data_IF_964250873290
#
_entry.id   IF_964250873290
#
_cell.length_a   1.000
_cell.length_b   1.000
_cell.length_c   1.000
_cell.angle_alpha   90.00
_cell.angle_beta   90.00
_cell.angle_gamma   90.00
#
_symmetry.space_group_name_H-M   'P 1'
#
loop_
_entity.id
_entity.type
_entity.pdbx_description
1 polymer ?
#
# COMPACT_ATOMS: atom_id res chain seq x y z
N UNK A 1 39.24 15.72 -9.97
CA UNK A 1 37.91 15.57 -8.62
C UNK A 1 37.40 16.91 -8.02
N UNK A 2 37.40 18.14 -8.55
CA UNK A 2 36.39 19.19 -8.18
C UNK A 2 35.47 19.63 -8.88
N UNK A 3 35.52 19.20 -10.03
CA UNK A 3 34.42 19.13 -11.34
C UNK A 3 33.56 17.95 -11.15
N UNK A 4 34.18 16.66 -10.52
CA UNK A 4 33.42 15.59 -10.78
C UNK A 4 32.70 15.52 -9.47
N UNK A 5 32.92 16.15 -8.58
CA UNK A 5 32.22 16.46 -7.35
C UNK A 5 31.20 17.59 -7.13
N UNK A 6 31.40 18.85 -7.77
CA UNK A 6 30.36 19.57 -8.49
C UNK A 6 29.44 18.86 -9.30
N UNK A 7 29.56 18.61 -10.42
CA UNK A 7 28.35 17.46 -11.36
C UNK A 7 27.62 17.18 -10.36
N UNK A 8 28.44 16.24 -9.58
CA UNK A 8 27.85 14.84 -8.84
C UNK A 8 26.34 15.66 -7.96
N UNK A 9 26.93 16.88 -6.89
CA UNK A 9 25.97 17.61 -6.62
C UNK A 9 24.91 18.43 -7.01
N UNK A 10 25.36 18.85 -8.34
CA UNK A 10 24.15 19.22 -9.53
C UNK A 10 23.13 18.26 -9.64
N UNK A 11 23.82 17.26 -10.23
CA UNK A 11 22.93 16.06 -10.51
C UNK A 11 21.71 15.72 -9.03
N UNK A 12 22.36 15.51 -8.32
CA UNK A 12 21.85 15.66 -7.03
C UNK A 12 20.33 16.31 -6.40
N UNK A 13 20.88 17.72 -6.97
CA UNK A 13 20.07 18.84 -6.67
C UNK A 13 18.89 19.07 -7.84
N UNK A 14 19.59 18.43 -9.26
CA UNK A 14 18.60 18.63 -10.31
C UNK A 14 17.50 17.38 -9.92
N UNK A 15 17.80 16.11 -9.44
CA UNK A 15 17.18 14.81 -9.15
C UNK A 15 15.96 15.36 -8.14
N UNK A 16 16.99 15.80 -6.70
CA UNK A 16 15.84 16.48 -5.82
C UNK A 16 14.82 17.80 -6.51
N UNK A 17 15.23 18.32 -7.17
CA UNK A 17 13.72 19.22 -7.91
C UNK A 17 13.10 18.37 -8.45
N UNK A 18 13.25 17.39 -8.91
CA UNK A 18 12.35 16.59 -9.80
C UNK A 18 11.28 15.42 -9.36
N UNK A 19 11.55 15.49 -8.12
CA UNK A 19 10.59 14.82 -7.00
C UNK A 19 9.81 15.28 -6.35
N UNK A 20 9.87 16.93 -6.36
CA UNK A 20 8.47 17.68 -5.94
C UNK A 20 7.52 17.60 -6.92
N UNK A 21 7.67 17.73 -8.44
CA UNK A 21 6.41 17.08 -9.49
C UNK A 21 6.19 15.64 -9.60
N UNK A 22 6.68 14.67 -8.75
CA UNK A 22 6.16 13.20 -8.83
C UNK A 22 5.32 12.78 -7.94
N UNK A 23 5.12 13.59 -7.13
CA UNK A 23 4.19 13.50 -5.41
C UNK A 23 2.38 13.98 -6.26
N UNK A 24 2.12 14.76 -7.36
CA UNK A 24 1.26 15.30 -7.53
C UNK A 24 0.12 14.52 -8.52
N UNK A 25 0.78 12.77 -8.97
CA UNK A 25 -0.02 11.77 -9.51
C UNK A 25 -0.51 10.87 -8.76
N UNK A 26 -1.84 10.84 -8.63
CA UNK A 26 -2.67 9.95 -8.14
C UNK A 26 -2.79 8.94 -8.15
N UNK A 27 -1.88 7.89 -7.47
CA UNK A 27 -1.66 6.42 -7.18
C UNK A 27 -3.02 5.05 -7.73
N UNK A 28 -3.93 6.39 -7.69
CA UNK A 28 -5.33 5.21 -7.92
C UNK A 28 -6.70 5.56 -8.27
N UNK A 29 -7.08 5.07 -8.92
CA UNK A 29 -8.25 5.46 -9.77
C UNK A 29 -9.63 4.38 -9.63
N UNK A 30 -10.02 4.13 -8.09
CA UNK A 30 -10.62 3.28 -7.36
C UNK A 30 -11.74 3.90 -6.36
N UNK A 31 -12.65 3.87 -7.23
CA UNK A 31 -13.50 5.02 -6.76
C UNK A 31 -14.14 4.45 -5.19
N UNK A 32 -14.05 3.67 -4.43
CA UNK A 32 -14.31 2.84 -3.35
C UNK A 32 -12.68 3.68 -2.13
N UNK A 33 -11.45 4.02 -2.95
CA UNK A 33 -10.76 4.34 -1.99
C UNK A 33 -10.80 5.92 -1.61
N UNK A 34 -12.25 6.62 -1.80
CA UNK A 34 -12.63 7.64 -1.03
C UNK A 34 -13.16 7.25 0.39
N UNK A 35 -12.94 6.21 0.88
CA UNK A 35 -13.42 5.80 2.22
C UNK A 35 -12.13 4.94 3.13
N UNK A 36 -12.15 5.49 4.47
CA UNK A 36 -11.21 5.09 5.27
C UNK A 36 -10.17 5.50 5.29
N UNK A 37 -8.74 4.53 4.59
CA UNK A 37 -7.08 5.74 4.70
C UNK A 37 -7.08 5.52 3.00
N UNK A 38 -7.88 4.93 2.01
CA UNK A 38 -8.34 4.82 0.73
C UNK A 38 -7.62 3.35 0.27
N UNK A 39 -7.18 3.26 -0.79
CA UNK A 39 -6.82 1.74 -1.42
C UNK A 39 -5.26 1.38 -0.72
N UNK A 40 -5.50 0.65 -0.22
CA UNK A 40 -4.07 -0.07 0.83
C UNK A 40 -2.98 -0.57 -0.45
N UNK A 41 -1.56 -0.16 -0.26
CA UNK A 41 -0.95 -0.48 -1.08
C UNK A 41 -0.16 -1.97 -0.93
N UNK A 42 -0.41 -2.78 -2.28
CA UNK A 42 0.40 -4.43 -1.53
C UNK A 42 2.02 -4.09 -1.46
N UNK A 43 2.49 -4.60 -0.32
CA UNK A 43 3.45 -3.80 0.06
C UNK A 43 4.87 -4.33 -0.63
N UNK A 44 4.43 -5.27 -1.37
CA UNK A 44 6.05 -5.94 -2.36
C UNK A 44 5.76 -5.42 -4.07
N UNK A 45 6.07 -4.39 -4.15
CA UNK A 45 5.99 -4.12 -5.79
C UNK A 45 7.08 -4.72 -6.38
N UNK A 46 8.05 -5.43 -5.68
CA UNK A 46 9.70 -5.71 -6.49
C UNK A 46 9.06 -6.69 -7.18
N UNK A 47 10.77 -7.83 -7.06
CA UNK A 47 10.50 -8.71 -7.73
C UNK A 47 9.41 -9.60 -7.47
N UNK A 48 8.98 -9.76 -6.53
CA UNK A 48 8.30 -10.80 -5.71
C UNK A 48 6.62 -10.19 -5.91
N UNK A 49 6.50 -9.30 -6.91
CA UNK A 49 5.18 -8.82 -7.10
C UNK A 49 4.69 -9.66 -8.45
N UNK A 50 5.00 -10.73 -8.82
CA UNK A 50 5.32 -11.64 -10.08
C UNK A 50 4.61 -12.94 -9.40
N UNK A 51 4.71 -13.15 -8.07
CA UNK A 51 4.42 -14.19 -7.26
C UNK A 51 2.69 -13.94 -6.49
N UNK A 52 2.42 -13.25 -6.62
CA UNK A 52 0.59 -12.86 -6.14
C UNK A 52 1.31 -12.18 -4.54
N UNK A 53 2.22 -11.64 -4.72
CA UNK A 53 2.73 -10.61 -3.75
C UNK A 53 2.71 -11.51 -2.30
N UNK A 54 3.55 -12.33 -2.21
CA UNK A 54 3.96 -13.08 -1.03
C UNK A 54 5.15 -13.05 -0.54
N UNK A 55 5.59 -12.88 0.75
CA UNK A 55 6.77 -12.77 1.24
C UNK A 55 6.90 -13.50 2.54
N UNK A 56 6.55 -13.55 3.37
CA UNK A 56 6.39 -13.87 4.63
C UNK A 56 7.19 -14.93 5.14
N UNK A 57 7.08 -15.92 4.19
CA UNK A 57 7.98 -16.78 4.61
C UNK A 57 9.41 -17.11 3.22
N UNK A 58 9.44 -16.25 2.51
CA UNK A 58 10.27 -16.31 1.83
C UNK A 58 11.65 -15.75 2.60
N UNK A 59 12.50 -16.38 1.79
CA UNK A 59 13.74 -15.99 2.43
C UNK A 59 14.87 -16.03 1.42
N UNK A 60 15.16 -15.50 0.69
CA UNK A 60 15.80 -15.93 -0.61
C UNK A 60 17.18 -14.54 -1.00
N UNK A 61 18.26 -15.03 -0.75
CA UNK A 61 19.62 -14.21 -1.00
C UNK A 61 19.39 -12.84 -2.33
N UNK A 62 19.50 -11.89 -2.54
CA UNK A 62 19.88 -10.87 -3.24
C UNK A 62 18.37 -10.20 -3.13
N UNK A 63 17.40 -10.14 -2.41
CA UNK A 63 16.00 -9.74 -2.49
C UNK A 63 16.12 -8.97 -1.53
N UNK A 64 15.48 -7.71 -1.01
CA UNK A 64 14.87 -6.68 0.06
C UNK A 64 13.39 -7.36 0.54
N UNK A 65 13.40 -7.98 1.33
CA UNK A 65 11.80 -8.58 1.57
C UNK A 65 11.48 -7.55 2.80
N UNK A 66 10.25 -6.64 2.28
CA UNK A 66 9.67 -5.63 3.39
C UNK A 66 8.83 -6.27 3.73
N UNK A 67 7.62 -7.49 3.64
CA UNK A 67 7.00 -8.16 4.18
C UNK A 67 7.40 -8.63 5.84
N UNK A 68 8.27 -9.50 5.74
CA UNK A 68 8.61 -9.43 6.91
C UNK A 68 10.56 -9.27 7.66
N UNK A 69 10.24 -8.84 8.46
CA UNK A 69 11.57 -8.05 8.68
C UNK A 69 13.02 -9.19 8.79
N UNK A 70 12.35 -10.17 9.23
CA UNK A 70 13.40 -11.57 9.71
C UNK A 70 13.90 -11.82 8.43
N UNK A 71 13.47 -12.01 7.01
CA UNK A 71 13.77 -11.97 6.07
C UNK A 71 15.00 -11.21 5.25
N UNK A 72 15.17 -10.14 5.82
CA UNK A 72 16.65 -9.44 5.93
C UNK A 72 17.91 -9.96 6.04
N UNK A 73 18.06 -11.18 7.28
CA UNK A 73 19.11 -11.91 7.30
C UNK A 73 19.47 -12.76 6.49
N UNK A 74 19.46 -13.02 4.63
CA UNK A 74 19.54 -13.45 3.65
C UNK A 74 20.24 -12.39 2.93
N UNK A 75 20.52 -11.39 3.02
CA UNK A 75 21.89 -10.53 2.15
C UNK A 75 23.03 -10.94 2.67
N UNK A 76 23.34 -11.75 1.81
CA UNK A 76 24.68 -12.33 1.39
C UNK A 76 25.94 -11.50 1.10
N UNK A 77 25.57 -10.13 0.97
CA UNK A 77 26.91 -9.31 0.63
C UNK A 77 27.15 -8.46 1.87
N UNK A 78 28.48 -8.54 2.23
CA UNK A 78 28.97 -7.56 2.75
C UNK A 78 29.05 -5.87 1.50
N UNK A 79 28.17 -5.13 2.01
CA UNK A 79 28.04 -4.00 0.54
C UNK A 79 27.14 -3.31 1.26
N UNK A 80 26.59 -2.49 0.37
CA UNK A 80 24.67 -2.02 0.16
C UNK A 80 24.64 -2.39 -0.78
N UNK A 81 22.85 -2.74 -0.10
CA UNK A 81 21.84 -3.23 -1.65
C UNK A 81 20.91 -2.31 -1.36
N UNK A 82 20.47 -1.92 -2.89
CA UNK A 82 19.49 -0.80 -3.12
C UNK A 82 18.26 -1.17 -3.53
N UNK A 83 16.93 -0.76 -3.46
CA UNK A 83 15.88 -1.31 -3.98
C UNK A 83 15.18 -0.48 -4.76
N UNK A 84 14.86 0.23 -5.71
CA UNK A 84 13.77 0.82 -6.42
C UNK A 84 13.02 0.44 -7.09
N UNK A 85 11.99 0.42 -6.88
CA UNK A 85 10.77 -0.12 -7.43
C UNK A 85 9.59 1.04 -7.99
N UNK A 86 9.29 1.05 -9.11
CA UNK A 86 8.57 1.67 -10.11
C UNK A 86 7.07 0.62 -10.33
N UNK A 87 6.00 1.03 -10.16
CA UNK A 87 4.52 0.31 -10.52
C UNK A 87 4.00 0.97 -11.66
N UNK A 88 3.79 0.82 -12.79
CA UNK A 88 2.40 0.95 -13.59
C UNK A 88 0.95 -0.34 -13.72
N UNK A 89 -0.05 0.68 -13.23
CA UNK A 89 -1.10 0.22 -13.38
C UNK A 89 -2.37 0.72 -14.02
N UNK A 90 -3.06 -0.45 -14.91
CA UNK A 90 -3.93 0.14 -15.99
C UNK A 90 -4.91 -0.82 -15.17
N UNK A 91 -6.54 0.34 -14.82
CA UNK A 91 -7.59 -0.55 -14.35
C UNK A 91 -8.70 -0.07 -15.09
N UNK A 92 -9.78 -0.93 -15.51
CA UNK A 92 -10.86 -0.76 -15.61
C UNK A 92 -12.18 -0.97 -15.19
N UNK A 93 -12.96 0.34 -14.88
CA UNK A 93 -14.11 -0.30 -14.08
C UNK A 93 -15.40 -0.45 -14.83
N UNK A 94 -16.49 -1.27 -14.28
CA UNK A 94 -17.82 -1.24 -15.03
C UNK A 94 -18.85 -1.27 -14.21
N UNK A 95 -19.91 0.16 -14.38
CA UNK A 95 -21.00 -0.06 -13.33
C UNK A 95 -21.91 -0.13 -14.21
N UNK A 96 -22.75 -0.90 -14.37
CA UNK A 96 -23.95 -1.20 -15.17
C UNK A 96 -23.44 -0.68 -16.62
N UNK A 97 -24.00 -0.14 -17.42
CA UNK A 97 -23.63 0.22 -19.15
C UNK A 97 -22.13 1.13 -18.93
N UNK A 98 -22.45 1.43 -17.52
CA UNK A 98 -20.75 2.44 -18.04
C UNK A 98 -19.56 1.97 -17.81
N UNK A 99 -18.21 2.41 -18.45
CA UNK A 99 -17.15 1.63 -18.42
C UNK A 99 -16.01 3.35 -17.98
N UNK A 100 -15.42 2.93 -16.94
CA UNK A 100 -14.07 3.93 -16.57
C UNK A 100 -12.33 3.23 -16.94
N UNK A 101 -11.70 3.80 -17.75
CA UNK A 101 -10.33 3.38 -17.42
C UNK A 101 -9.29 3.94 -17.10
N UNK A 102 -8.13 4.07 -16.36
CA UNK A 102 -7.13 4.99 -15.82
C UNK A 102 -5.96 4.26 -15.90
N UNK A 103 -5.14 5.09 -16.18
CA UNK A 103 -3.41 4.81 -16.32
C UNK A 103 -2.93 5.14 -14.98
N UNK A 104 -2.30 4.32 -13.98
CA UNK A 104 -1.16 5.38 -13.04
C UNK A 104 0.00 4.91 -13.26
N UNK A 105 1.62 5.53 -13.10
CA UNK A 105 2.82 5.08 -13.10
C UNK A 105 3.07 5.54 -11.56
N UNK A 106 3.56 4.65 -10.45
CA UNK A 106 4.31 5.40 -9.19
C UNK A 106 5.45 4.84 -8.85
N UNK A 107 6.49 5.72 -8.16
CA UNK A 107 7.23 4.68 -7.43
C UNK A 107 6.49 3.90 -6.57
N UNK A 108 6.60 2.79 -5.78
CA UNK A 108 6.10 1.90 -4.98
C UNK A 108 7.31 1.56 -3.71
N UNK A 109 8.48 2.27 -3.91
CA UNK A 109 9.74 1.44 -2.80
C UNK A 109 10.79 2.28 -3.44
N UNK A 110 11.35 2.56 -2.30
CA UNK A 110 12.90 3.04 -2.20
C UNK A 110 13.35 2.67 -1.26
N UNK A 111 14.70 1.57 -0.98
CA UNK A 111 15.16 0.72 0.50
C UNK A 111 16.41 0.86 -0.02
N UNK A 112 17.15 0.35 0.76
CA UNK A 112 18.72 0.59 1.49
C UNK A 112 18.72 -0.38 2.68
N UNK A 113 19.57 -1.61 2.17
CA UNK A 113 19.55 -2.26 3.27
C UNK A 113 21.36 -2.92 3.22
N UNK A 114 21.82 -2.86 4.39
CA UNK A 114 23.30 -3.44 5.20
C UNK A 114 23.16 -4.67 6.30
N UNK A 115 24.44 -5.27 5.47
CA UNK A 115 24.88 -6.13 6.92
C UNK A 115 25.62 -5.57 7.27
N UNK A 116 25.53 -5.62 8.73
CA UNK A 116 26.15 -4.96 9.63
C UNK A 116 27.43 -5.63 9.80
N UNK A 117 27.06 -6.66 10.12
CA UNK A 117 28.06 -8.00 10.62
C UNK A 117 27.41 -9.01 10.71
N UNK A 118 27.92 -10.44 10.80
CA UNK A 118 27.41 -11.63 10.67
C UNK A 118 26.13 -12.19 11.12
N UNK A 119 25.29 -11.16 11.99
CA UNK A 119 24.54 -11.50 12.38
C UNK A 119 23.30 -10.54 12.58
N UNK A 120 24.02 -9.56 12.05
CA UNK A 120 23.08 -8.41 12.32
C UNK A 120 23.07 -7.31 11.02
N UNK A 121 21.15 -7.29 10.54
CA UNK A 121 21.63 -6.64 9.62
C UNK A 121 20.70 -5.43 9.52
N UNK A 122 20.55 -4.45 9.40
CA UNK A 122 19.96 -3.15 8.30
C UNK A 122 19.07 -2.54 7.49
N UNK A 123 17.93 -2.23 7.65
CA UNK A 123 17.41 -1.93 6.55
C UNK A 123 16.41 -0.42 6.36
N UNK A 124 16.72 0.36 5.84
CA UNK A 124 16.08 2.24 6.00
C UNK A 124 15.35 2.31 4.28
N UNK A 125 13.82 2.67 4.78
CA UNK A 125 13.52 2.33 2.98
C UNK A 125 12.26 3.58 3.18
N UNK A 126 11.37 3.45 2.33
CA UNK A 126 10.08 4.80 2.10
C UNK A 126 9.51 4.13 0.87
N UNK A 127 7.98 3.66 1.39
CA UNK A 127 7.20 3.25 0.12
C UNK A 127 5.74 3.75 0.49
N UNK A 128 5.14 3.85 -0.49
CA UNK A 128 3.31 3.76 -0.04
C UNK A 128 3.04 3.37 0.89
N UNK A 129 1.77 3.36 1.84
CA UNK A 129 1.13 3.26 2.48
C UNK A 129 -0.62 2.49 1.92
N UNK A 130 -1.10 3.44 1.32
CA UNK A 130 -2.41 3.49 0.82
C UNK A 130 -2.43 4.73 -0.08
N UNK A 131 -3.16 4.82 -0.98
CA UNK A 131 -3.70 5.97 -1.97
C UNK A 131 -5.07 5.80 -1.71
N UNK A 132 -5.48 7.28 -2.16
CA UNK A 132 -6.69 7.73 -2.58
C UNK A 132 -7.00 8.47 -3.87
N UNK A 133 -7.66 8.29 -4.94
CA UNK A 133 -7.88 8.61 -6.11
C UNK A 133 -9.05 8.27 -7.01
N UNK A 134 -9.80 9.18 -6.84
CA UNK A 134 -10.63 9.50 -8.09
C UNK A 134 -11.65 10.37 -8.62
N UNK A 135 -12.13 10.40 -9.62
CA UNK A 135 -13.21 11.20 -10.08
C UNK A 135 -14.48 10.57 -10.97
N UNK A 136 -15.10 11.06 -9.99
CA UNK A 136 -16.88 11.08 -9.85
C UNK A 136 -17.23 11.90 -10.52
N UNK A 137 -18.88 12.09 -11.55
CA UNK A 137 -19.07 12.77 -12.02
C UNK A 137 -20.94 12.39 -11.88
N UNK A 138 -21.37 13.00 -10.83
CA UNK A 138 -22.71 12.52 -11.24
C UNK A 138 -24.19 13.64 -11.33
N UNK A 139 -24.95 13.67 -12.11
CA UNK A 139 -26.13 14.32 -12.95
C UNK A 139 -27.69 13.73 -12.07
N UNK A 140 -27.83 14.91 -11.16
CA UNK A 140 -29.13 14.83 -10.86
C UNK A 140 -30.07 15.51 -10.72
N UNK A 141 -31.35 15.37 -11.14
CA UNK A 141 -32.43 16.39 -11.80
C UNK A 141 -33.22 17.34 -10.98
N UNK A 142 -33.31 18.43 -11.07
CA UNK A 142 -33.86 19.23 -10.37
C UNK A 142 -35.09 19.38 -10.00
N UNK A 143 -35.79 18.43 -8.82
CA UNK A 143 -37.34 18.89 -8.22
C UNK A 143 -37.80 19.90 -8.88
N UNK A 144 -38.97 19.63 -9.59
CA UNK A 144 -39.64 20.58 -10.24
C UNK A 144 -39.21 21.87 -11.63
N UNK A 145 -38.05 21.37 -12.12
CA UNK A 145 -37.71 22.06 -13.56
C UNK A 145 -37.13 20.50 -14.06
N UNK A 146 -37.98 20.35 -14.98
CA UNK A 146 -38.37 19.05 -15.61
C UNK A 146 -36.75 19.22 -16.83
N UNK A 147 -36.13 18.80 -17.50
CA UNK A 147 -34.95 19.33 -18.06
C UNK A 147 -33.67 19.86 -17.83
N UNK A 148 -33.59 20.03 -16.00
CA UNK A 148 -32.74 20.73 -15.32
C UNK A 148 -31.91 19.96 -14.83
N UNK A 149 -30.92 19.99 -14.80
CA UNK A 149 -29.69 19.13 -13.77
C UNK A 149 -28.91 19.56 -13.17
N UNK A 150 -28.40 19.24 -12.07
CA UNK A 150 -27.36 19.18 -11.05
C UNK A 150 -25.97 18.67 -11.27
N UNK A 151 -24.99 19.33 -11.94
CA UNK A 151 -23.87 18.26 -12.50
C UNK A 151 -22.92 18.49 -10.77
N UNK A 152 -22.92 17.34 -9.93
CA UNK A 152 -21.56 17.46 -9.14
C UNK A 152 -20.05 16.66 -9.16
N UNK A 153 -18.93 17.34 -9.01
CA UNK A 153 -17.98 16.52 -9.25
C UNK A 153 -17.26 16.45 -8.17
N UNK A 154 -16.92 15.26 -7.44
CA UNK A 154 -16.14 14.59 -6.80
C UNK A 154 -15.07 13.83 -7.12
N UNK A 155 -14.05 14.50 -5.95
CA UNK A 155 -12.73 14.57 -6.36
C UNK A 155 -12.03 14.41 -5.17
N UNK A 156 -11.12 12.99 -5.55
CA UNK A 156 -9.86 12.39 -4.58
C UNK A 156 -8.77 12.19 -4.95
N UNK A 157 -7.89 12.96 -3.85
CA UNK A 157 -6.55 12.43 -4.30
C UNK A 157 -5.24 12.61 -2.97
N UNK A 158 -4.30 11.97 -3.06
CA UNK A 158 -3.23 11.64 -2.12
C UNK A 158 -3.09 10.37 -1.41
N UNK A 159 -2.37 9.87 -0.74
CA UNK A 159 -2.76 9.25 0.69
C UNK A 159 -1.57 9.38 1.25
N UNK A 160 -1.27 8.07 1.81
CA UNK A 160 -0.29 7.71 3.08
C UNK A 160 1.06 7.03 2.59
N UNK A 161 2.17 7.68 2.84
CA UNK A 161 3.20 7.11 2.91
C UNK A 161 3.84 6.56 4.21
N UNK A 162 5.03 5.80 4.22
CA UNK A 162 5.78 5.21 5.05
C UNK A 162 7.00 5.19 4.98
N UNK A 163 8.07 5.91 6.16
CA UNK A 163 9.58 5.74 6.00
C UNK A 163 9.60 5.07 7.31
N UNK A 164 10.45 3.73 6.92
CA UNK A 164 11.16 2.84 7.88
C UNK A 164 12.60 2.15 8.09
N UNK A 165 12.88 1.72 9.34
CA UNK A 165 13.51 1.17 9.65
C UNK A 165 13.67 -0.29 10.36
N UNK A 166 14.21 -1.38 9.59
CA UNK A 166 14.59 -2.42 9.88
C UNK A 166 15.35 -3.36 10.71
N UNK A 167 15.55 -3.99 11.53
CA UNK A 167 16.47 -4.97 12.10
C UNK A 167 16.34 -5.68 12.28
N UNK A 168 16.99 -6.87 11.61
CA UNK A 168 17.29 -8.42 11.84
C UNK A 168 18.43 -8.95 12.20
N UNK A 169 17.89 -10.17 13.03
CA UNK A 169 19.28 -10.97 14.03
C UNK A 169 19.17 -12.36 13.52
N UNK A 170 20.49 -13.07 13.07
CA UNK A 170 20.34 -14.45 13.26
C UNK A 170 20.24 -14.68 14.55
N UNK A 171 19.13 -15.46 15.26
CA UNK A 171 19.58 -15.80 16.73
C UNK A 171 20.16 -17.49 16.51
N UNK A 172 19.85 -18.39 15.38
CA UNK A 172 20.61 -20.01 15.70
C UNK A 172 20.48 -19.96 14.22
N UNK A 173 20.88 -21.61 13.71
CA UNK A 173 21.06 -22.09 12.74
C UNK A 173 19.23 -22.13 11.98
N UNK A 174 19.36 -21.41 11.33
CA UNK A 174 17.88 -21.04 10.66
C UNK A 174 16.80 -20.82 11.16
N UNK A 175 16.74 -19.57 12.65
CA UNK A 175 16.77 -18.94 13.16
C UNK A 175 16.67 -17.71 13.03
N UNK A 176 15.75 -16.69 12.39
CA UNK A 176 15.56 -15.58 12.45
C UNK A 176 14.90 -14.72 12.95
N UNK A 177 15.17 -13.09 13.40
CA UNK A 177 13.91 -12.59 14.13
C UNK A 177 14.54 -11.23 13.44
N UNK A 178 13.26 -10.10 13.52
CA UNK A 178 13.50 -9.22 12.98
C UNK A 178 12.16 -7.87 13.47
N UNK A 179 12.67 -6.41 13.68
CA UNK A 179 11.83 -5.77 14.16
C UNK A 179 11.92 -4.48 12.91
N UNK A 180 10.62 -4.06 12.43
CA UNK A 180 10.53 -2.79 11.75
C UNK A 180 10.22 -1.57 12.51
N UNK A 181 10.19 -0.25 13.04
CA UNK A 181 9.74 0.79 13.17
C UNK A 181 9.68 1.99 12.20
N UNK A 182 8.52 2.81 12.06
CA UNK A 182 8.45 3.54 11.24
C UNK A 182 7.09 4.54 11.48
N UNK A 183 6.99 5.36 10.46
CA UNK A 183 6.16 7.20 10.57
C UNK A 183 5.28 6.85 9.14
N UNK A 184 3.61 6.22 9.14
CA UNK A 184 2.74 7.00 8.39
C UNK A 184 2.73 7.70 8.32
N UNK A 185 2.59 9.08 7.10
CA UNK A 185 2.04 10.28 7.05
C UNK A 185 1.74 10.32 5.49
N UNK A 186 0.60 11.50 5.48
CA UNK A 186 0.50 11.99 4.11
C UNK A 186 -0.63 12.79 4.50
N UNK A 187 -1.64 13.25 3.20
CA UNK A 187 -2.66 14.41 3.56
C UNK A 187 -3.37 13.12 2.16
N UNK A 188 -4.67 13.23 2.34
CA UNK A 188 -5.90 13.31 1.78
C UNK A 188 -6.95 14.12 1.43
N UNK A 189 -6.72 14.50 0.75
CA UNK A 189 -7.97 15.37 -0.16
C UNK A 189 -9.48 15.07 -0.96
N UNK A 190 -10.09 15.46 -0.42
CA UNK A 190 -11.80 15.15 -0.89
C UNK A 190 -12.13 16.44 -1.27
N UNK A 191 -13.03 16.60 -2.54
CA UNK A 191 -13.71 17.74 -2.84
C UNK A 191 -14.66 17.60 -3.73
N UNK A 192 -15.55 18.24 -2.96
CA UNK A 192 -17.09 18.34 -3.91
C UNK A 192 -17.39 19.71 -4.98
N UNK A 193 -17.42 19.61 -5.68
CA UNK A 193 -17.10 20.69 -6.78
C UNK A 193 -18.66 20.57 -7.31
N UNK A 194 -19.80 21.81 -7.03
CA UNK A 194 -21.13 21.79 -7.79
C UNK A 194 -21.46 23.34 -8.10
N UNK A 195 -21.87 23.67 -9.57
CA UNK A 195 -22.45 24.90 -9.92
C UNK A 195 -21.75 26.17 -9.23
N UNK A 196 -20.08 26.51 -9.14
CA UNK A 196 -19.15 27.61 -8.47
C UNK A 196 -19.20 27.49 -7.46
N UNK A 197 -19.45 26.11 -6.80
CA UNK A 197 -19.38 26.56 -5.24
C UNK A 197 -18.36 24.91 -4.88
N UNK A 198 -17.21 24.75 -4.30
CA UNK A 198 -16.57 23.95 -3.73
C UNK A 198 -16.21 23.46 -2.12
N UNK A 199 -16.73 22.47 -2.01
CA UNK A 199 -15.91 22.07 -0.56
C UNK A 199 -15.09 20.61 -0.59
N UNK A 200 -13.74 21.32 -0.12
CA UNK A 200 -12.78 20.72 0.11
C UNK A 200 -12.39 19.85 1.58
N UNK A 201 -12.26 18.80 1.70
CA UNK A 201 -11.52 18.38 2.92
C UNK A 201 -10.39 17.99 2.85
N UNK A 202 -9.44 18.41 3.88
CA UNK A 202 -8.06 18.06 3.95
C UNK A 202 -8.13 17.31 5.15
N UNK A 203 -7.19 15.79 4.96
CA UNK A 203 -6.97 14.74 6.21
C UNK A 203 -5.56 14.46 6.04
N UNK A 204 -5.13 15.69 7.28
CA UNK A 204 -3.61 15.29 7.65
C UNK A 204 -3.30 14.21 8.03
N UNK A 205 -2.53 12.80 7.98
CA UNK A 205 -2.65 11.44 8.75
C UNK A 205 -1.25 11.38 9.19
N UNK A 206 -0.67 11.07 10.38
CA UNK A 206 0.66 10.86 10.85
C UNK A 206 0.96 9.86 12.65
N UNK A 207 1.04 8.99 12.21
CA UNK A 207 1.35 8.05 13.46
C UNK A 207 2.65 6.86 12.97
N UNK A 208 3.02 6.34 14.20
CA UNK A 208 3.55 5.06 14.06
C UNK A 208 3.45 3.71 13.88
N UNK A 209 3.91 3.16 13.20
CA UNK A 209 3.86 1.62 13.25
C UNK A 209 4.97 0.66 13.85
N UNK A 210 4.97 -0.25 13.93
CA UNK A 210 5.46 -1.60 14.15
C UNK A 210 5.45 -2.48 13.57
N UNK A 211 6.11 -3.51 12.82
CA UNK A 211 6.19 -5.06 12.54
C UNK A 211 7.09 -5.61 13.18
N UNK A 212 7.07 -6.99 13.60
CA UNK A 212 7.80 -7.77 13.64
C UNK A 212 7.70 -9.28 13.17
N UNK A 213 8.93 -9.75 12.85
CA UNK A 213 9.21 -11.14 12.19
C UNK A 213 9.94 -11.87 13.11
N UNK A 214 9.39 -13.31 12.28
CA UNK A 214 10.16 -14.37 12.49
C UNK A 214 10.45 -15.15 11.50
N UNK A 215 11.24 -15.94 10.97
CA UNK A 215 11.90 -16.41 10.38
C UNK A 215 12.18 -18.41 10.52
N UNK A 216 11.93 -19.36 10.14
CA UNK A 216 12.30 -20.70 10.59
C UNK A 216 12.78 -21.09 9.15
N UNK A 217 13.92 -21.74 9.03
CA UNK A 217 14.37 -22.93 8.31
C UNK A 217 14.83 -23.85 8.92
N UNK A 218 14.32 -24.92 7.76
CA UNK A 218 14.57 -25.84 8.46
C UNK A 218 15.81 -26.65 8.05
N UNK A 219 16.41 -27.13 9.06
CA UNK A 219 18.21 -27.50 8.90
C UNK A 219 17.37 -29.36 8.34
N UNK A 220 17.67 -29.91 6.56
CA UNK A 220 17.39 -30.71 6.21
C UNK A 220 18.83 -31.10 5.57
N UNK A 221 19.06 -32.43 5.34
CA UNK A 221 19.90 -32.43 4.66
C UNK A 221 19.45 -33.40 2.90
N UNK A 222 18.06 -32.77 2.92
CA UNK A 222 17.38 -33.68 1.80
C UNK A 222 17.32 -32.56 0.73
N UNK A 223 16.48 -33.33 -0.67
CA UNK A 223 16.60 -32.05 -1.83
C UNK A 223 15.61 -31.47 -1.28
N UNK A 224 14.35 -31.12 -0.02
CA UNK A 224 13.75 -30.19 -0.16
C UNK A 224 13.91 -29.29 1.32
N UNK A 225 14.23 -28.02 1.37
CA UNK A 225 14.38 -26.98 2.42
C UNK A 225 12.93 -26.49 2.25
N UNK A 226 12.36 -26.78 3.76
CA UNK A 226 11.28 -25.85 4.44
C UNK A 226 11.50 -24.60 4.98
N UNK A 227 10.71 -23.75 4.95
CA UNK A 227 10.58 -22.74 5.73
C UNK A 227 9.37 -21.91 5.82
N UNK A 228 9.27 -21.43 7.08
CA UNK A 228 7.94 -21.23 8.08
C UNK A 228 8.39 -19.42 8.30
N UNK A 229 7.64 -18.73 7.88
CA UNK A 229 7.52 -16.90 8.19
C UNK A 229 6.40 -16.71 9.36
N UNK A 230 6.33 -16.21 10.42
CA UNK A 230 5.47 -15.36 11.05
C UNK A 230 5.44 -13.79 11.24
N UNK A 231 4.70 -13.20 10.87
CA UNK A 231 4.65 -11.80 11.32
C UNK A 231 3.70 -10.88 11.87
N UNK A 232 4.04 -10.04 12.90
CA UNK A 232 2.98 -9.48 13.76
C UNK A 232 2.89 -7.85 14.05
N UNK A 233 2.00 -6.89 13.00
CA UNK A 233 2.08 -5.65 13.75
C UNK A 233 0.82 -5.80 14.94
N UNK A 234 0.94 -4.45 16.06
CA UNK A 234 0.38 -3.81 16.49
C UNK A 234 -0.76 -2.93 16.47
N UNK A 235 -1.96 -3.38 16.79
CA UNK A 235 -2.58 -2.02 16.22
C UNK A 235 -2.09 -0.57 16.96
N UNK A 236 -1.77 0.42 16.21
CA UNK A 236 -2.14 1.52 16.55
C UNK A 236 -2.32 3.07 16.14
N UNK A 237 -2.68 4.12 16.77
CA UNK A 237 -3.36 4.90 16.39
C UNK A 237 -2.74 5.95 15.60
N UNK A 238 -3.38 6.44 14.05
CA UNK A 238 -3.33 7.29 13.35
C UNK A 238 -3.77 8.32 13.74
N UNK A 239 -3.32 9.56 14.38
CA UNK A 239 -4.00 10.86 14.57
C UNK A 239 -3.66 11.52 13.31
N UNK A 240 -4.57 12.48 13.24
CA UNK A 240 -5.07 12.79 11.96
C UNK A 240 -5.78 14.09 12.34
N UNK A 241 -5.47 15.49 11.44
CA UNK A 241 -5.87 17.12 11.78
C UNK A 241 -6.22 16.78 10.42
N UNK A 242 -7.83 17.52 10.52
CA UNK A 242 -9.21 17.95 9.45
C UNK A 242 -9.23 18.82 9.22
N UNK A 243 -9.43 19.45 7.98
CA UNK A 243 -9.67 20.97 7.53
C UNK A 243 -10.92 20.71 6.73
N UNK A 244 -11.81 21.74 6.52
CA UNK A 244 -12.94 21.89 5.86
C UNK A 244 -12.88 23.08 5.25
N UNK A 245 -12.29 23.31 3.69
CA UNK A 245 -12.60 24.21 3.14
C UNK A 245 -13.70 24.70 2.03
N UNK A 246 -14.14 25.52 2.36
CA UNK A 246 -15.06 26.32 1.56
C UNK A 246 -15.07 27.23 0.43
N UNK A 247 -15.12 27.40 -0.58
CA UNK A 247 -14.61 28.27 -1.59
C UNK A 247 -16.14 28.34 -2.39
N UNK A 248 -16.35 29.56 -3.12
CA UNK A 248 -17.42 29.93 -3.39
C UNK A 248 -17.00 31.05 -4.61
N UNK A 249 -16.69 30.35 -5.57
CA UNK A 249 -16.37 31.25 -6.92
C UNK A 249 -17.18 32.56 -7.16
N UNK A 250 -18.29 32.54 -7.00
CA UNK A 250 -19.22 33.33 -7.42
C UNK A 250 -18.96 35.13 -6.43
N UNK A 251 -18.97 34.44 -5.18
CA UNK A 251 -18.67 35.71 -4.42
C UNK A 251 -16.95 35.98 -3.78
N UNK A 252 -16.14 35.17 -4.41
CA UNK A 252 -14.65 34.99 -3.99
C UNK A 252 -14.56 35.01 -2.14
N UNK A 253 -15.61 34.36 -1.64
CA UNK A 253 -15.53 33.71 -0.33
C UNK A 253 -14.66 32.47 0.07
N UNK A 254 -13.81 32.56 0.86
CA UNK A 254 -12.84 31.39 1.36
C UNK A 254 -13.32 31.34 2.88
N UNK A 255 -13.87 30.00 3.60
CA UNK A 255 -14.13 29.66 4.50
C UNK A 255 -13.42 28.49 4.74
N UNK A 256 -12.21 28.36 5.96
CA UNK A 256 -11.75 27.57 6.81
C UNK A 256 -12.03 26.73 7.98
N UNK A 257 -12.47 25.95 8.28
CA UNK A 257 -12.97 25.68 9.48
C UNK A 257 -12.12 23.85 10.04
N UNK A 258 -11.59 24.19 11.03
CA UNK A 258 -11.65 22.32 11.51
C UNK A 258 -12.63 21.48 11.64
N UNK A 259 -12.25 20.22 11.73
CA UNK A 259 -13.85 19.63 11.96
C UNK A 259 -13.21 18.13 12.55
N UNK A 260 -14.19 17.95 13.61
CA UNK A 260 -13.98 16.21 14.61
C UNK A 260 -13.87 15.67 13.84
N UNK A 261 -13.34 14.17 14.22
CA UNK A 261 -14.11 13.08 13.19
C UNK A 261 -13.24 11.80 14.09
N UNK A 262 -14.30 10.33 14.06
CA UNK A 262 -13.43 9.76 14.53
C UNK A 262 -12.00 8.87 14.83
N UNK A 263 -11.72 8.48 15.71
CA UNK A 263 -10.30 8.14 15.87
C UNK A 263 -9.81 7.21 14.86
N UNK A 264 -8.75 7.12 14.17
CA UNK A 264 -8.59 5.83 13.10
C UNK A 264 -7.42 5.73 13.80
N UNK A 265 -7.41 3.71 13.39
CA UNK A 265 -6.29 3.47 13.84
C UNK A 265 -5.57 2.33 12.79
N UNK A 266 -4.49 2.16 12.83
CA UNK A 266 -3.91 1.33 11.42
C UNK A 266 -4.12 0.10 12.31
N UNK A 267 -4.13 -0.93 11.03
CA UNK A 267 -5.29 -2.19 11.42
C UNK A 267 -4.11 -2.75 12.01
N UNK A 268 -4.44 -3.91 13.31
CA UNK A 268 -3.34 -5.12 13.89
C UNK A 268 -3.22 -6.18 12.79
N UNK A 269 -2.22 -6.92 12.65
CA UNK A 269 -1.84 -7.69 11.16
C UNK A 269 -0.95 -9.19 11.81
N UNK A 270 -1.63 -9.67 11.39
CA UNK A 270 -1.07 -11.33 11.53
C UNK A 270 -0.77 -11.46 10.39
N UNK A 271 0.42 -12.37 10.08
CA UNK A 271 0.31 -13.19 8.90
C UNK A 271 1.32 -14.32 8.95
N UNK A 272 1.16 -15.09 8.30
CA UNK A 272 2.03 -16.64 8.48
C UNK A 272 1.95 -17.63 6.93
N UNK A 273 3.24 -17.60 6.80
CA UNK A 273 4.33 -18.41 5.48
C UNK A 273 4.61 -19.38 5.81
N UNK A 274 4.23 -20.78 4.56
CA UNK A 274 5.60 -21.64 4.41
C UNK A 274 5.79 -21.44 3.34
N UNK A 275 7.15 -21.85 3.24
CA UNK A 275 8.11 -22.10 1.76
C UNK A 275 8.72 -23.68 1.76
N UNK A 276 8.51 -23.75 0.87
CA UNK A 276 9.55 -25.36 0.34
C UNK A 276 10.32 -24.94 -1.02
N UNK A 277 11.68 -25.19 -1.15
CA UNK A 277 12.76 -24.86 -1.63
C UNK A 277 12.92 -26.11 -2.78
N UNK A 278 13.25 -26.41 -3.39
CA UNK A 278 14.17 -27.28 -3.83
C UNK A 278 15.42 -26.57 -4.93
N UNK A 279 16.31 -27.59 -5.88
CA UNK A 279 17.39 -26.77 -6.34
C UNK A 279 16.75 -26.01 -7.80
N UNK A 280 15.48 -26.22 -8.66
CA UNK A 280 14.33 -25.83 -9.71
C UNK A 280 13.54 -24.94 -9.22
N UNK A 281 13.21 -25.35 -8.37
CA UNK A 281 11.35 -25.02 -7.32
C UNK A 281 11.44 -24.34 -6.12
N UNK A 282 10.92 -23.07 -6.28
CA UNK A 282 10.70 -22.89 -5.22
C UNK A 282 9.33 -22.26 -4.66
N UNK A 283 8.25 -23.25 -4.06
CA UNK A 283 6.69 -22.89 -3.81
C UNK A 283 6.25 -22.17 -2.41
N UNK A 284 5.57 -21.30 -2.36
CA UNK A 284 5.38 -20.60 -1.33
C UNK A 284 3.85 -20.04 -0.88
N UNK A 285 3.49 -20.34 0.05
CA UNK A 285 1.67 -19.77 0.30
C UNK A 285 1.98 -19.08 1.60
N UNK A 286 1.29 -18.09 1.73
CA UNK A 286 1.31 -16.82 3.07
C UNK A 286 -0.15 -16.69 2.96
N UNK A 287 -0.61 -16.56 4.44
CA UNK A 287 -2.21 -16.31 4.74
C UNK A 287 -1.93 -14.89 5.83
N UNK A 288 -2.58 -13.67 5.67
CA UNK A 288 -2.79 -12.21 6.10
C UNK A 288 -3.93 -12.41 6.31
N UNK A 289 -3.93 -11.76 7.96
CA UNK A 289 -5.06 -11.21 8.53
C UNK A 289 -5.10 -9.58 9.01
N UNK A 290 -6.00 -9.07 8.56
CA UNK A 290 -5.90 -7.60 9.23
C UNK A 290 -7.24 -7.41 10.21
N UNK A 291 -7.24 -6.82 11.21
CA UNK A 291 -8.24 -6.33 12.02
C UNK A 291 -8.82 -4.83 11.59
N UNK A 292 -9.49 -4.74 10.38
CA UNK A 292 -9.96 -3.22 10.87
C UNK A 292 -11.56 -3.27 11.52
N UNK A 293 -12.28 -3.79 12.46
CA UNK A 293 -13.37 -3.47 12.74
C UNK A 293 -13.49 -2.61 13.93
N UNK A 294 -12.01 -2.73 14.35
CA UNK A 294 -12.02 -1.28 15.46
C UNK A 294 -11.83 0.00 15.18
N UNK A 295 -11.93 0.30 13.86
CA UNK A 295 -12.31 1.66 12.77
C UNK A 295 -13.57 1.90 12.67
N UNK A 296 -14.22 3.52 13.22
CA UNK A 296 -15.34 3.74 12.50
C UNK A 296 -16.07 4.55 11.44
N UNK A 297 -16.57 4.04 10.78
CA UNK A 297 -16.80 5.14 9.44
C UNK A 297 -17.54 6.50 10.49
N UNK A 298 -17.56 7.51 9.19
CA UNK A 298 -18.59 8.70 9.32
C UNK A 298 -19.52 8.52 8.34
N UNK A 299 -19.54 7.44 7.83
CA UNK A 299 -20.79 6.84 6.83
C UNK A 299 -21.68 5.77 7.07
N UNK A 300 -22.72 5.99 7.10
CA UNK A 300 -23.89 5.04 7.50
C UNK A 300 -23.89 4.10 7.04
N UNK A 301 -23.58 4.11 5.42
CA UNK A 301 -23.66 3.15 4.81
C UNK A 301 -22.66 2.07 4.36
N UNK A 302 -21.32 2.87 5.04
CA UNK A 302 -19.67 2.26 5.27
C UNK A 302 -19.67 1.24 6.15
N UNK A 303 -19.23 0.30 6.56
CA UNK A 303 -18.53 -0.43 7.59
C UNK A 303 -17.00 -1.46 7.29
N UNK A 304 -16.64 -1.13 8.07
CA UNK A 304 -15.13 -1.95 8.20
C UNK A 304 -15.10 -3.15 8.65
N UNK A 305 -15.03 -3.90 7.76
CA UNK A 305 -14.58 -5.62 7.92
C UNK A 305 -13.13 -6.18 7.75
N UNK A 306 -12.93 -6.89 8.35
CA UNK A 306 -11.48 -7.50 9.00
C UNK A 306 -11.15 -8.51 7.14
N UNK A 307 -10.12 -8.27 6.82
CA UNK A 307 -9.46 -8.38 5.61
C UNK A 307 -8.66 -9.55 6.15
N UNK A 308 -9.34 -10.60 5.05
CA UNK A 308 -8.08 -11.87 4.98
C UNK A 308 -7.95 -12.11 3.82
N UNK A 309 -6.45 -12.06 3.90
CA UNK A 309 -6.08 -12.36 2.53
C UNK A 309 -4.85 -13.71 2.33
N UNK A 310 -4.84 -14.71 1.36
CA UNK A 310 -4.01 -15.86 1.12
C UNK A 310 -3.63 -15.54 -0.31
N UNK A 311 -2.28 -15.86 -0.62
CA UNK A 311 -1.22 -15.99 -1.71
C UNK A 311 -0.85 -17.06 -1.76
N UNK A 312 -0.53 -17.70 -3.14
CA UNK A 312 0.29 -18.86 -3.44
C UNK A 312 1.38 -18.14 -4.57
N UNK A 313 2.70 -18.25 -4.56
CA UNK A 313 2.90 -18.24 -5.84
C UNK A 313 4.46 -19.43 -5.68
N UNK A 314 5.15 -19.15 -6.51
CA UNK A 314 6.05 -20.24 -7.13
C UNK A 314 7.11 -19.62 -8.18
N UNK A 315 8.40 -19.93 -7.92
CA UNK A 315 9.47 -19.78 -8.56
C UNK A 315 9.98 -20.91 -9.53
N UNK A 316 10.51 -21.16 -10.71
CA UNK A 316 11.38 -21.70 -11.42
C UNK A 316 12.24 -21.67 -12.39
N UNK A 317 13.53 -22.37 -11.70
CA UNK A 317 14.89 -21.72 -12.29
C UNK A 317 15.22 -22.31 -13.44
N UNK A 318 15.73 -21.84 -14.27
CA UNK A 318 15.74 -22.80 -15.80
C UNK A 318 17.29 -23.71 -15.33
N UNK A 319 17.99 -22.06 -14.95
CA UNK A 319 19.37 -23.35 -14.84
C UNK A 319 19.70 -22.88 -13.66
N UNK A 320 19.94 -23.34 -12.11
CA UNK A 320 20.23 -23.06 -10.51
C UNK A 320 21.51 -23.17 -10.30
N UNK A 321 22.94 -23.29 -12.13
CA UNK A 321 24.03 -23.85 -11.97
C UNK A 321 24.62 -22.49 -12.63
N UNK A 322 23.97 -21.86 -13.21
CA UNK A 322 24.25 -20.61 -13.76
C UNK A 322 24.27 -19.61 -12.99
N UNK A 323 25.20 -18.38 -12.87
CA UNK A 323 25.35 -16.93 -12.47
C UNK A 323 23.66 -16.48 -12.42
N UNK A 324 23.62 -16.38 -14.38
CA UNK A 324 22.69 -15.76 -14.69
C UNK A 324 21.47 -17.14 -15.49
N UNK A 325 20.61 -17.30 -14.87
CA UNK A 325 19.57 -17.67 -15.24
C UNK A 325 18.16 -17.24 -14.95
N UNK A 326 17.57 -18.14 -15.98
CA UNK A 326 16.14 -17.34 -16.42
C UNK A 326 15.29 -17.84 -15.81
N UNK A 327 14.37 -17.23 -15.03
CA UNK A 327 13.59 -17.14 -13.46
C UNK A 327 12.23 -16.48 -13.77
N UNK A 328 11.21 -17.72 -14.26
CA UNK A 328 9.45 -17.94 -14.23
C UNK A 328 9.03 -17.94 -13.02
N UNK A 329 8.26 -16.64 -12.52
CA UNK A 329 7.19 -16.71 -12.05
C UNK A 329 5.88 -16.03 -11.61
N UNK A 330 5.68 -17.15 -11.18
CA UNK A 330 3.67 -17.66 -11.25
C UNK A 330 3.24 -17.39 -9.77
N UNK A 331 2.01 -16.57 -9.87
CA UNK A 331 1.54 -16.82 -8.37
C UNK A 331 -0.22 -15.83 -8.15
N UNK A 332 -0.78 -16.44 -7.75
CA UNK A 332 -2.50 -16.23 -7.20
C UNK A 332 -2.46 -15.48 -6.12
N UNK A 333 -3.30 -14.27 -6.04
CA UNK A 333 -3.49 -14.01 -4.17
C UNK A 333 -5.18 -13.57 -4.29
N UNK A 334 -5.87 -14.28 -3.32
CA UNK A 334 -7.03 -13.98 -3.44
C UNK A 334 -7.61 -12.93 -2.01
N UNK A 335 -8.73 -12.42 -1.84
CA UNK A 335 -8.91 -11.69 -0.44
C UNK A 335 -10.07 -10.99 -0.32
N UNK A 336 -10.94 -10.85 0.33
CA UNK A 336 -11.68 -9.71 0.60
C UNK A 336 -11.52 -7.82 0.95
N UNK A 337 -12.65 -7.31 0.72
CA UNK A 337 -12.14 -5.83 1.20
C UNK A 337 -12.29 -5.39 2.36
N UNK A 338 -11.41 -4.57 2.82
CA UNK A 338 -11.64 -4.02 4.26
C UNK A 338 -12.70 -2.89 4.02
N UNK A 339 -13.69 -2.74 3.10
CA UNK A 339 -14.32 -1.78 2.83
C UNK A 339 -15.99 -2.55 2.84
N UNK A 340 -16.78 -2.30 3.11
CA UNK A 340 -18.42 -3.10 2.74
C UNK A 340 -19.21 -1.91 2.89
N UNK A 341 -19.61 -2.00 1.62
CA UNK A 341 -20.62 -1.02 1.65
C UNK A 341 -22.29 -1.56 1.67
N UNK A 342 -22.37 -0.91 2.66
CA UNK A 342 -24.06 -1.45 2.86
C UNK A 342 -24.79 -0.65 1.55
N UNK A 343 -25.73 -1.81 1.26
CA UNK A 343 -26.57 -1.04 0.01
C UNK A 343 -28.29 -1.33 0.41
N UNK A 344 -28.29 -0.14 1.19
CA UNK A 344 -30.01 0.25 1.86
C UNK A 344 -30.74 -0.13 0.21
N UNK A 345 -31.53 -1.45 0.28
CA UNK A 345 -32.61 -1.24 -1.13
C UNK A 345 -33.47 -0.17 -0.85
N UNK A 346 -34.31 0.68 -1.76
CA UNK A 346 -35.09 1.64 -1.39
C UNK A 346 -36.16 0.63 -0.79
N UNK A 347 -36.53 1.49 -0.10
CA UNK A 347 -38.14 1.28 1.02
C UNK A 347 -39.06 0.93 0.05
N UNK A 348 -39.88 0.00 0.08
CA UNK A 348 -40.91 -0.15 0.07
C UNK A 348 -42.19 1.14 -0.55
N UNK A 349 -41.90 2.20 0.05
CA UNK A 349 -42.55 3.37 0.15
C UNK A 349 -41.59 4.20 -1.08
N UNK A 350 -41.12 3.98 -1.63
CA UNK A 350 -40.22 4.84 -2.67
C UNK A 350 -40.41 4.30 -4.09
N UNK A 351 -41.01 3.12 -4.04
CA UNK A 351 -41.66 2.31 -5.49
C UNK A 351 -42.91 1.85 -5.70
N UNK A 352 -43.71 3.38 -4.67
CA UNK A 352 -44.87 3.69 -5.07
C UNK A 352 -44.97 5.11 -5.43
N UNK A 353 -43.97 5.98 -6.03
CA UNK A 353 -43.99 7.21 -6.37
C UNK A 353 -43.66 7.23 -7.67
N UNK A 354 -43.28 5.94 -8.43
CA UNK A 354 -43.26 6.00 -9.66
C UNK A 354 -44.12 6.04 -11.04
#
# INVERSE_FOLDING_TARGET
MKHIICSLYISCLLLCLTFHTLMAQNQTYLPTSMYGIGELTTSDGGRYAGMGQIGIALNRQGFLNVQNPAALTRLDTIGFNFDIGLSAKHSQYAFLSNKSSGTTANPNRLSMAVRLNRRWFAMIGASPYSSTGYLIQTEEPIEGAPDSYINSLFEGEGGLYRCYLSNAFILSRGLSIGATVGMVMGTVTQSETQEGASIKYESFRRGFYTDFGLHYEFATKRKYQWSVGVIFAPSLILPHENDLIYNNTSTSEELETSYHSPTQYLPMRIGVGIGVTSERWLLTADYNYMDWKRNKSNYASVKYENQHRVNIGSIYMTNPRKPHSAELMGGIGMGNSYICLLYTSPSPRDRTRS
#
